data_IF_122866837437
#
_entry.id   IF_122866837437
#
_cell.length_a   1.000
_cell.length_b   1.000
_cell.length_c   1.000
_cell.angle_alpha   90.00
_cell.angle_beta   90.00
_cell.angle_gamma   90.00
#
_symmetry.space_group_name_H-M   'P 1'
#
loop_
_entity.id
_entity.type
_entity.pdbx_description
1 polymer ?
#
# COMPACT_ATOMS: atom_id res chain seq x y z
N UNK A 1 13.60 -5.68 6.31
CA UNK A 1 14.19 -4.33 7.04
C UNK A 1 14.08 -5.57 8.62
N UNK A 2 14.51 -4.47 9.34
CA UNK A 2 14.71 -5.05 11.01
C UNK A 2 13.33 -4.71 11.50
N UNK A 3 12.63 -4.27 11.20
CA UNK A 3 11.26 -3.57 12.35
C UNK A 3 10.34 -2.82 11.79
N UNK A 4 9.25 -2.42 12.32
CA UNK A 4 8.25 -1.96 11.38
C UNK A 4 8.65 -0.12 11.14
N UNK A 5 8.27 0.24 10.36
CA UNK A 5 8.64 1.61 9.76
C UNK A 5 6.78 2.38 9.71
N UNK A 6 7.09 3.59 10.02
CA UNK A 6 5.85 4.47 9.74
C UNK A 6 5.88 5.40 9.01
N UNK A 7 5.60 5.70 7.54
CA UNK A 7 5.54 6.29 6.68
C UNK A 7 4.25 7.16 6.48
N UNK A 8 4.33 8.42 5.98
CA UNK A 8 2.93 8.95 5.58
C UNK A 8 2.71 8.60 3.86
N UNK A 9 1.49 8.91 3.39
CA UNK A 9 0.82 8.64 2.38
C UNK A 9 0.45 10.02 1.79
N UNK A 10 2.03 10.70 0.81
CA UNK A 10 2.27 11.36 0.90
C UNK A 10 3.34 12.37 0.84
N UNK A 11 3.58 13.68 1.37
CA UNK A 11 4.23 14.36 1.67
C UNK A 11 3.29 14.87 2.70
N UNK A 12 3.86 15.35 3.89
CA UNK A 12 3.69 16.39 4.96
C UNK A 12 2.46 17.22 4.74
N UNK A 13 1.35 17.47 5.09
CA UNK A 13 0.60 18.75 5.41
C UNK A 13 1.15 20.20 5.43
N UNK A 14 2.22 20.22 6.26
CA UNK A 14 3.33 21.00 6.61
C UNK A 14 4.14 21.71 5.61
N UNK A 15 4.57 20.69 4.61
CA UNK A 15 4.98 20.86 3.69
C UNK A 15 5.54 21.73 3.10
N UNK A 16 6.16 23.20 2.85
CA UNK A 16 6.39 24.45 1.99
C UNK A 16 6.54 23.71 0.66
N UNK A 17 5.45 24.01 -0.35
CA UNK A 17 5.13 23.41 -1.32
C UNK A 17 6.70 23.67 -2.52
N UNK A 18 7.00 25.09 -2.07
CA UNK A 18 8.46 25.64 -2.91
C UNK A 18 9.64 24.81 -2.44
N UNK A 19 9.71 23.87 -1.61
CA UNK A 19 11.11 23.42 -0.93
C UNK A 19 10.82 21.67 -1.41
N UNK A 20 9.19 21.71 -1.89
CA UNK A 20 8.88 20.21 -2.13
C UNK A 20 9.54 18.68 -0.60
N UNK A 21 10.50 17.66 -1.57
CA UNK A 21 10.68 16.72 -0.46
C UNK A 21 11.86 17.01 0.29
N UNK A 22 12.47 18.31 0.14
CA UNK A 22 13.46 18.70 1.02
C UNK A 22 13.02 19.23 2.06
N UNK A 23 11.95 19.70 2.15
CA UNK A 23 10.82 20.00 3.47
C UNK A 23 10.21 19.11 4.27
N UNK A 24 9.65 18.05 3.70
CA UNK A 24 9.15 17.12 3.68
C UNK A 24 9.90 16.50 5.16
N UNK A 25 11.26 15.99 4.29
CA UNK A 25 12.14 15.68 4.89
C UNK A 25 12.39 15.74 6.33
N UNK A 26 12.68 17.17 6.07
CA UNK A 26 12.74 17.72 7.48
C UNK A 26 11.65 17.42 8.75
N UNK A 27 10.57 17.16 7.84
CA UNK A 27 9.24 17.20 8.95
C UNK A 27 9.37 16.15 9.34
N UNK A 28 9.62 15.08 8.49
CA UNK A 28 9.77 13.40 8.96
C UNK A 28 10.50 13.63 10.24
N UNK A 29 11.93 13.89 10.29
CA UNK A 29 12.73 14.22 11.02
C UNK A 29 12.48 14.72 13.05
N UNK A 30 11.68 15.98 12.89
CA UNK A 30 11.05 16.80 13.69
C UNK A 30 10.28 15.74 14.41
N UNK A 31 9.52 14.60 13.74
CA UNK A 31 8.22 13.99 13.77
C UNK A 31 8.85 12.60 14.14
N UNK A 32 9.79 12.37 13.95
CA UNK A 32 10.13 10.99 13.87
C UNK A 32 9.44 9.94 13.46
N UNK A 33 9.61 10.42 12.16
CA UNK A 33 8.75 9.64 11.52
C UNK A 33 9.59 8.60 10.12
N UNK A 34 9.69 7.62 9.95
CA UNK A 34 10.39 6.44 8.95
C UNK A 34 10.06 6.94 7.41
N UNK A 35 9.45 7.44 6.67
CA UNK A 35 9.11 7.76 5.44
C UNK A 35 8.50 8.08 5.04
N UNK A 36 8.38 8.09 3.32
CA UNK A 36 6.89 8.37 3.03
C UNK A 36 6.48 7.66 1.53
N UNK A 37 5.38 7.08 1.37
CA UNK A 37 4.59 6.65 0.03
C UNK A 37 4.50 7.91 -0.91
N UNK A 38 5.13 7.88 -1.79
CA UNK A 38 5.06 8.51 -2.91
C UNK A 38 3.19 8.66 -3.84
N UNK A 39 2.68 9.51 -4.09
CA UNK A 39 1.44 9.32 -4.30
C UNK A 39 1.24 9.90 -5.61
N UNK A 40 1.42 8.52 -7.01
CA UNK A 40 1.26 8.97 -8.45
C UNK A 40 -0.67 9.05 -8.65
N UNK A 41 -1.09 10.02 -7.99
CA UNK A 41 -2.73 10.43 -7.90
C UNK A 41 -3.50 9.94 -9.48
N UNK A 42 -2.87 10.58 -10.58
CA UNK A 42 -3.37 11.11 -11.62
C UNK A 42 -2.28 10.43 -12.90
N UNK A 43 -1.58 10.42 -12.63
CA UNK A 43 -0.10 9.79 -13.76
C UNK A 43 1.31 9.41 -12.79
N UNK A 44 2.24 8.86 -13.61
CA UNK A 44 3.98 8.54 -12.70
C UNK A 44 4.46 9.61 -13.02
N UNK A 45 4.15 10.93 -12.11
CA UNK A 45 4.83 12.27 -12.65
C UNK A 45 5.88 13.01 -11.53
N UNK A 46 7.22 12.58 -11.51
CA UNK A 46 7.95 13.29 -10.44
C UNK A 46 9.27 13.97 -11.28
N UNK A 47 9.43 15.12 -10.72
CA UNK A 47 10.71 15.99 -11.21
C UNK A 47 11.96 15.04 -11.01
N UNK A 48 13.08 15.36 -12.35
CA UNK A 48 14.17 14.55 -12.06
C UNK A 48 14.79 15.43 -10.62
N UNK A 49 14.72 16.78 -10.12
CA UNK A 49 15.28 17.27 -9.08
C UNK A 49 14.31 16.62 -7.64
N UNK A 50 12.85 16.21 -7.90
CA UNK A 50 12.40 15.38 -6.98
C UNK A 50 13.33 14.25 -6.47
N UNK A 51 13.48 13.44 -7.52
CA UNK A 51 13.54 12.07 -7.36
C UNK A 51 14.95 11.78 -7.23
N UNK A 52 16.02 12.94 -7.46
CA UNK A 52 17.34 12.97 -6.70
C UNK A 52 17.22 13.58 -5.39
N UNK A 53 16.34 14.08 -5.04
CA UNK A 53 15.99 14.16 -3.36
C UNK A 53 15.71 13.07 -2.68
N UNK A 54 15.18 12.29 -3.15
CA UNK A 54 14.01 11.49 -2.59
C UNK A 54 15.10 10.19 -2.53
N UNK A 55 16.43 10.14 -4.08
CA UNK A 55 17.08 8.93 -3.62
C UNK A 55 18.42 8.90 -2.82
N UNK A 56 18.91 10.54 -2.98
CA UNK A 56 19.64 10.96 -1.80
C UNK A 56 19.56 10.61 -0.06
N UNK A 57 18.28 10.78 -0.28
CA UNK A 57 17.89 10.35 1.12
C UNK A 57 17.24 8.75 1.49
N UNK A 58 17.05 7.80 0.54
CA UNK A 58 17.23 6.65 1.03
C UNK A 58 17.86 5.64 1.25
N UNK A 59 18.60 6.33 1.83
CA UNK A 59 19.59 5.38 3.35
C UNK A 59 18.74 6.01 4.73
N UNK A 60 18.35 6.79 4.73
CA UNK A 60 17.96 6.78 6.02
C UNK A 60 16.43 7.16 6.14
N UNK A 61 15.71 7.16 5.09
CA UNK A 61 14.42 6.82 5.26
C UNK A 61 13.89 5.45 4.28
N UNK A 62 12.76 4.94 4.04
CA UNK A 62 12.00 4.23 3.72
C UNK A 62 10.82 4.82 2.79
N UNK A 63 10.99 4.81 1.30
CA UNK A 63 10.19 5.37 0.64
C UNK A 63 9.20 4.24 -0.38
N UNK A 64 7.81 4.13 -0.62
CA UNK A 64 6.70 3.89 -1.26
C UNK A 64 6.26 4.25 -2.42
N UNK A 65 5.47 3.68 -2.81
CA UNK A 65 4.89 4.16 -4.06
C UNK A 65 3.97 3.88 -4.20
N UNK A 66 2.67 4.31 -4.34
CA UNK A 66 1.30 4.40 -5.07
C UNK A 66 0.89 4.75 -6.53
N UNK A 67 0.38 3.88 -6.88
CA UNK A 67 0.29 3.76 -8.14
C UNK A 67 -0.97 4.50 -8.70
N UNK A 68 -1.36 4.99 -9.87
CA UNK A 68 -1.92 6.20 -10.29
C UNK A 68 -3.66 5.59 -10.34
N UNK A 69 -4.85 5.79 -9.87
CA UNK A 69 -6.32 5.37 -9.51
C UNK A 69 -7.30 4.58 -10.82
N UNK A 70 -6.24 4.93 -12.23
CA UNK A 70 -7.34 4.58 -13.42
C UNK A 70 -6.41 3.07 -13.75
N UNK A 71 -5.64 2.85 -12.58
CA UNK A 71 -5.48 1.25 -12.81
C UNK A 71 -6.72 0.53 -13.05
N UNK A 72 -6.85 -0.97 -13.75
CA UNK A 72 -8.02 -1.67 -14.09
C UNK A 72 -7.53 -2.56 -14.46
N UNK A 73 -6.58 -3.83 -14.71
CA UNK A 73 -6.36 -4.84 -15.26
C UNK A 73 -7.21 -5.67 -15.78
N UNK A 74 -8.84 -5.28 -15.39
CA UNK A 74 -10.04 -6.47 -15.87
C UNK A 74 -10.67 -5.17 -16.61
N UNK A 75 -10.06 -4.09 -17.64
CA UNK A 75 -10.72 -3.39 -18.17
C UNK A 75 -11.42 -4.29 -19.35
N UNK A 76 -12.12 -3.73 -20.20
CA UNK A 76 -13.06 -3.94 -21.59
C UNK A 76 -12.38 -3.68 -22.71
N UNK A 77 -11.48 -2.66 -22.64
CA UNK A 77 -11.03 -2.01 -23.60
C UNK A 77 -9.73 -2.34 -23.35
N UNK A 78 -8.90 -2.97 -24.90
CA UNK A 78 -7.57 -3.32 -25.02
C UNK A 78 -6.89 -1.81 -24.73
N UNK A 79 -6.95 -0.67 -25.13
CA UNK A 79 -6.05 0.42 -24.68
C UNK A 79 -6.11 0.77 -23.23
N UNK A 80 -6.77 0.18 -22.15
CA UNK A 80 -6.83 0.65 -20.85
C UNK A 80 -6.24 -0.47 -20.14
N UNK A 81 -6.19 -1.54 -20.60
CA UNK A 81 -5.34 -2.66 -20.19
C UNK A 81 -3.91 -2.35 -20.47
N UNK A 82 -3.75 -1.71 -21.57
CA UNK A 82 -2.54 -1.59 -21.72
C UNK A 82 -1.67 -0.58 -21.18
N UNK A 83 -2.70 0.50 -20.97
CA UNK A 83 -2.23 1.96 -20.37
C UNK A 83 -2.35 1.30 -18.44
N UNK A 84 -3.31 0.50 -18.00
CA UNK A 84 -3.09 -0.13 -16.97
C UNK A 84 -1.64 -0.76 -16.65
N UNK A 85 -1.53 -1.58 -17.59
CA UNK A 85 -0.30 -2.25 -17.17
C UNK A 85 1.34 -1.39 -17.50
N UNK A 86 1.25 -0.05 -18.67
CA UNK A 86 2.11 0.31 -18.58
C UNK A 86 2.21 1.70 -17.02
N UNK A 87 1.30 1.98 -16.06
CA UNK A 87 0.94 2.42 -15.54
C UNK A 87 1.63 1.94 -14.00
N UNK A 88 1.48 0.68 -14.20
CA UNK A 88 2.32 0.05 -12.98
C UNK A 88 3.90 -0.18 -13.29
N UNK A 89 3.90 -0.74 -14.68
CA UNK A 89 5.57 -0.39 -14.73
C UNK A 89 6.19 0.70 -14.38
N UNK A 90 5.60 2.00 -15.27
CA UNK A 90 6.02 3.18 -15.43
C UNK A 90 6.21 3.57 -13.55
N UNK A 91 5.30 3.16 -12.43
CA UNK A 91 5.21 3.47 -11.28
C UNK A 91 6.79 2.72 -10.32
N UNK A 92 6.74 1.23 -11.13
CA UNK A 92 8.15 0.51 -10.15
C UNK A 92 9.08 1.24 -10.85
N UNK A 93 9.24 1.21 -12.10
CA UNK A 93 10.33 1.76 -12.81
C UNK A 93 10.53 3.40 -12.19
N UNK A 94 9.73 4.02 -11.55
CA UNK A 94 10.27 5.71 -10.78
C UNK A 94 10.62 5.38 -9.37
N UNK A 95 10.11 4.30 -9.02
CA UNK A 95 9.98 4.09 -7.68
C UNK A 95 11.44 3.17 -7.20
N UNK A 96 11.52 2.41 -8.20
CA UNK A 96 13.18 1.87 -7.97
C UNK A 96 14.52 2.55 -8.37
N UNK A 97 13.89 3.54 -9.23
CA UNK A 97 14.98 4.83 -9.78
C UNK A 97 15.63 5.84 -8.31
N UNK A 98 14.39 5.84 -7.45
CA UNK A 98 14.81 6.67 -6.18
C UNK A 98 15.03 5.94 -5.11
N UNK A 99 15.29 4.40 -5.11
CA UNK A 99 15.67 3.41 -3.96
C UNK A 99 14.32 3.10 -3.61
N UNK A 100 13.31 3.02 -4.18
CA UNK A 100 11.75 2.63 -3.33
C UNK A 100 12.03 1.18 -2.89
N UNK A 101 11.41 0.91 -1.83
CA UNK A 101 11.18 -0.42 -1.42
C UNK A 101 10.10 -1.07 -1.49
N UNK A 102 8.81 -0.56 -2.41
CA UNK A 102 8.00 -1.61 -3.06
C UNK A 102 6.85 -0.46 -3.94
N UNK A 103 6.23 -1.09 -4.40
CA UNK A 103 4.76 -0.07 -4.80
C UNK A 103 3.56 -0.19 -4.78
N UNK A 104 2.55 -0.06 -4.49
CA UNK A 104 0.82 -0.66 -4.39
C UNK A 104 0.41 -0.09 -5.26
N UNK A 105 -1.13 -0.74 -5.68
CA UNK A 105 -2.56 -0.06 -6.13
C UNK A 105 -3.32 -1.35 -6.16
N UNK A 106 -4.38 -0.38 -6.28
CA UNK A 106 -5.38 -0.85 -6.82
C UNK A 106 -5.86 -1.83 -8.21
N UNK A 107 -5.61 -2.96 -8.34
CA UNK A 107 -5.38 -3.99 -9.47
C UNK A 107 -6.84 -4.16 -10.34
N UNK A 108 -7.73 -4.18 -9.62
CA UNK A 108 -9.18 -4.33 -10.73
C UNK A 108 -10.47 -3.99 -10.21
N UNK A 109 -11.36 -3.80 -11.21
CA UNK A 109 -12.96 -4.09 -10.89
C UNK A 109 -13.17 -5.32 -11.36
N UNK A 110 -14.04 -6.16 -10.95
CA UNK A 110 -14.86 -7.31 -11.02
C UNK A 110 -15.96 -6.99 -12.63
N UNK A 111 -16.57 -5.80 -12.45
CA UNK A 111 -17.32 -4.95 -13.88
C UNK A 111 -18.49 -6.13 -14.17
N UNK A 112 -18.83 -7.22 -13.12
CA UNK A 112 -19.99 -8.21 -13.26
C UNK A 112 -19.53 -9.52 -14.12
N UNK A 113 -17.85 -9.65 -14.01
CA UNK A 113 -17.54 -11.13 -14.06
C UNK A 113 -17.03 -11.79 -12.99
N UNK A 114 -17.14 -12.77 -13.17
CA UNK A 114 -17.11 -14.25 -12.66
C UNK A 114 -15.47 -13.84 -11.85
N UNK A 115 -15.56 -14.20 -10.25
CA UNK A 115 -14.07 -14.24 -9.63
C UNK A 115 -13.07 -14.77 -10.38
N UNK A 116 -13.47 -16.26 -10.32
CA UNK A 116 -12.43 -16.53 -11.38
C UNK A 116 -11.61 -16.16 -12.99
N UNK A 117 -12.61 -15.78 -13.53
CA UNK A 117 -12.07 -15.16 -14.54
C UNK A 117 -11.43 -14.08 -14.45
N UNK A 118 -11.81 -12.95 -13.49
CA UNK A 118 -11.38 -11.89 -13.41
C UNK A 118 -9.54 -11.85 -12.70
N UNK A 119 -9.59 -13.07 -11.87
CA UNK A 119 -8.16 -13.22 -11.25
C UNK A 119 -7.52 -14.34 -12.26
N UNK A 120 -7.88 -14.91 -12.88
CA UNK A 120 -7.13 -15.15 -14.01
C UNK A 120 -6.93 -14.09 -15.26
N UNK A 121 -7.42 -13.12 -15.04
CA UNK A 121 -7.43 -12.03 -16.17
C UNK A 121 -6.10 -11.31 -15.56
N UNK A 122 -6.25 -10.72 -14.02
CA UNK A 122 -5.31 -10.22 -13.06
C UNK A 122 -3.89 -10.90 -13.30
N UNK A 123 -3.66 -11.89 -13.06
CA UNK A 123 -2.87 -12.95 -12.95
C UNK A 123 -2.29 -13.18 -14.48
N UNK A 124 -2.27 -13.33 -15.40
CA UNK A 124 -2.34 -13.19 -17.20
C UNK A 124 -1.59 -11.35 -17.38
N UNK A 125 -1.81 -10.71 -16.40
CA UNK A 125 -1.37 -9.67 -17.06
C UNK A 125 -0.30 -9.24 -15.99
N UNK A 126 -0.46 -9.36 -14.68
CA UNK A 126 0.81 -9.56 -13.62
C UNK A 126 1.91 -10.23 -14.25
N UNK A 127 1.93 -11.53 -15.09
CA UNK A 127 3.01 -12.29 -15.61
C UNK A 127 3.40 -11.08 -16.16
N UNK A 128 2.77 -10.81 -17.76
CA UNK A 128 3.30 -9.33 -18.30
C UNK A 128 4.18 -8.42 -17.71
N UNK A 129 3.80 -7.87 -16.66
CA UNK A 129 4.40 -6.87 -15.66
C UNK A 129 5.81 -7.39 -15.03
N UNK A 130 5.81 -8.41 -14.43
CA UNK A 130 6.82 -9.36 -14.06
C UNK A 130 7.90 -9.52 -15.19
N UNK A 131 7.40 -10.06 -15.90
CA UNK A 131 8.63 -9.98 -17.53
C UNK A 131 9.16 -8.98 -17.82
N UNK A 132 8.19 -7.57 -17.70
CA UNK A 132 9.00 -7.05 -18.39
C UNK A 132 10.17 -6.32 -17.06
N UNK A 133 9.91 -5.84 -15.99
CA UNK A 133 10.46 -5.57 -15.24
C UNK A 133 11.71 -6.53 -14.69
N UNK A 134 11.50 -7.87 -14.74
CA UNK A 134 12.43 -8.93 -15.26
C UNK A 134 13.65 -8.46 -15.79
N UNK A 135 13.57 -8.19 -17.47
CA UNK A 135 13.87 -8.03 -18.33
C UNK A 135 15.29 -6.38 -18.02
N UNK A 136 14.34 -5.68 -17.19
CA UNK A 136 14.97 -4.33 -16.44
C UNK A 136 15.85 -4.32 -15.45
N UNK A 137 15.83 -5.77 -14.95
CA UNK A 137 16.27 -5.88 -13.45
C UNK A 137 16.07 -5.15 -12.41
N UNK A 138 14.32 -4.78 -12.53
CA UNK A 138 13.45 -4.07 -11.76
C UNK A 138 13.23 -5.04 -10.67
N UNK A 139 13.32 -5.10 -9.17
CA UNK A 139 13.72 -6.10 -8.02
C UNK A 139 12.31 -5.21 -7.22
N UNK A 140 11.80 -4.48 -7.59
CA UNK A 140 11.09 -3.72 -6.62
C UNK A 140 10.19 -4.27 -6.49
N UNK A 141 9.54 -5.00 -4.90
CA UNK A 141 8.00 -5.24 -4.82
C UNK A 141 6.94 -4.74 -5.42
N UNK A 142 5.94 -5.46 -6.06
CA UNK A 142 5.03 -5.55 -6.46
C UNK A 142 3.25 -5.75 -5.75
N UNK A 143 3.02 -5.03 -4.80
CA UNK A 143 1.88 -4.93 -4.06
C UNK A 143 0.66 -5.34 -4.79
N UNK A 144 -0.30 -5.60 -5.03
CA UNK A 144 -1.74 -5.67 -5.21
C UNK A 144 -2.72 -5.17 -4.12
N UNK A 145 -3.09 -4.11 -3.86
CA UNK A 145 -3.91 -3.78 -2.35
C UNK A 145 -5.38 -4.29 -2.15
N UNK A 146 -5.52 -4.84 -0.54
CA UNK A 146 -6.37 -5.14 -0.21
C UNK A 146 -7.89 -3.78 -0.56
N UNK A 147 -9.02 -3.64 -0.98
CA UNK A 147 -9.94 -2.83 -1.43
C UNK A 147 -10.93 -2.72 -0.43
N UNK A 148 -11.69 -1.80 -0.78
CA UNK A 148 -12.62 -1.29 0.09
C UNK A 148 -13.89 -1.62 -0.54
N UNK A 149 -14.04 -2.01 -1.59
CA UNK A 149 -15.60 -2.27 -2.08
C UNK A 149 -15.92 -3.50 -2.69
N UNK A 150 -16.71 -4.25 -2.47
CA UNK A 150 -17.07 -5.59 -3.04
C UNK A 150 -17.40 -6.06 -4.29
N UNK A 151 -17.40 -4.80 -5.49
CA UNK A 151 -17.36 -4.86 -6.47
C UNK A 151 -15.72 -4.58 -7.07
N UNK A 152 -14.92 -4.38 -6.31
CA UNK A 152 -13.60 -4.49 -6.71
C UNK A 152 -12.89 -5.97 -6.37
N UNK A 153 -11.87 -6.03 -7.91
CA UNK A 153 -11.21 -7.05 -7.33
C UNK A 153 -10.17 -6.88 -5.94
N UNK A 154 -9.52 -7.50 -5.21
CA UNK A 154 -8.47 -7.48 -4.13
C UNK A 154 -9.15 -7.47 -3.35
N UNK A 155 -9.79 -8.87 -2.62
CA UNK A 155 -9.88 -9.53 -1.26
C UNK A 155 -8.52 -10.14 -0.85
N UNK A 156 -8.45 -10.23 0.38
CA UNK A 156 -7.17 -10.98 1.02
C UNK A 156 -6.84 -12.31 0.40
N UNK A 157 -7.96 -12.69 0.26
CA UNK A 157 -7.58 -14.32 -0.28
C UNK A 157 -7.37 -14.58 -2.00
N UNK A 158 -7.64 -13.25 -2.68
CA UNK A 158 -7.45 -12.88 -4.23
C UNK A 158 -5.82 -12.96 -4.17
N UNK A 159 -5.87 -11.78 -2.63
CA UNK A 159 -4.21 -11.28 -3.51
C UNK A 159 -3.04 -12.45 -2.64
N UNK A 160 -3.43 -12.84 -2.03
CA UNK A 160 -2.76 -14.24 -1.13
C UNK A 160 -2.33 -15.11 -2.62
N UNK A 161 -3.41 -15.36 -3.31
CA UNK A 161 -3.84 -16.53 -4.17
C UNK A 161 -2.60 -15.94 -5.27
N UNK A 162 -2.71 -14.76 -5.99
CA UNK A 162 -1.94 -14.02 -6.69
C UNK A 162 -0.54 -14.04 -6.41
N UNK A 163 -0.29 -13.92 -5.06
CA UNK A 163 1.36 -14.00 -4.52
C UNK A 163 1.97 -14.92 -4.73
N UNK A 164 1.29 -16.22 -4.27
CA UNK A 164 1.68 -17.60 -4.42
C UNK A 164 1.98 -18.03 -5.74
N UNK A 165 1.50 -16.72 -6.66
CA UNK A 165 2.17 -17.50 -8.76
C UNK A 165 3.40 -16.47 -8.45
N UNK A 166 3.55 -15.49 -7.84
CA UNK A 166 4.95 -14.71 -8.63
C UNK A 166 5.76 -14.47 -7.29
N UNK A 167 6.82 -14.48 -7.17
CA UNK A 167 7.83 -14.06 -6.27
C UNK A 167 8.24 -12.94 -6.31
N UNK A 168 7.71 -11.79 -6.92
CA UNK A 168 8.30 -10.41 -7.02
C UNK A 168 6.78 -10.05 -6.20
N UNK A 169 6.08 -10.86 -6.31
CA UNK A 169 4.39 -10.25 -5.81
C UNK A 169 4.14 -10.71 -4.22
N UNK A 170 3.78 -9.57 -3.18
CA UNK A 170 3.66 -9.40 -2.27
C UNK A 170 1.87 -8.37 -1.60
N UNK A 171 1.23 -9.16 -0.92
CA UNK A 171 0.09 -7.64 -0.62
C UNK A 171 0.62 -6.57 0.03
N UNK A 172 0.07 -5.53 -0.48
CA UNK A 172 -0.53 -4.57 0.17
C UNK A 172 -1.54 -4.64 0.94
N UNK A 173 -1.66 -4.58 2.26
CA UNK A 173 -2.62 -4.96 3.36
C UNK A 173 -3.64 -3.54 3.94
N UNK A 174 -4.70 -3.15 3.23
CA UNK A 174 -5.01 -1.89 3.93
C UNK A 174 -6.38 -2.72 4.78
N UNK A 175 -6.27 -2.71 6.07
CA UNK A 175 -7.03 -2.49 6.75
C UNK A 175 -8.07 -1.98 7.22
N UNK A 176 -8.06 -0.76 6.97
CA UNK A 176 -9.39 0.10 7.08
C UNK A 176 -10.57 -0.27 5.51
N UNK A 177 -9.56 -0.46 4.58
CA UNK A 177 -10.48 -1.22 3.42
C UNK A 177 -10.72 -2.69 3.43
N UNK A 178 -10.20 -3.61 4.47
CA UNK A 178 -10.73 -4.89 4.61
C UNK A 178 -12.13 -4.65 5.63
N UNK A 179 -11.66 -3.49 7.12
CA UNK A 179 -13.31 -3.65 7.29
C UNK A 179 -13.88 -2.67 6.67
N UNK A 180 -14.22 -1.79 6.07
CA UNK A 180 -15.18 -1.07 5.35
C UNK A 180 -15.95 -1.91 4.63
N UNK A 181 -14.64 -2.75 3.75
CA UNK A 181 -15.51 -3.85 2.72
C UNK A 181 -16.65 -4.74 3.44
N UNK A 182 -16.03 -5.28 4.57
CA UNK A 182 -16.73 -6.20 5.60
C UNK A 182 -18.05 -5.69 6.58
N UNK A 183 -18.06 -4.32 6.13
CA UNK A 183 -19.75 -3.85 6.84
C UNK A 183 -19.31 -3.33 8.08
N UNK A 184 -17.75 -3.34 8.79
CA UNK A 184 -17.47 -2.82 10.01
C UNK A 184 -16.92 -4.45 11.07
N UNK A 185 -16.73 -5.34 10.08
CA UNK A 185 -15.93 -6.53 10.67
C UNK A 185 -14.38 -6.42 10.92
N UNK A 186 -13.43 -7.59 11.10
CA UNK A 186 -12.42 -7.26 11.07
C UNK A 186 -11.57 -5.76 11.80
N UNK A 187 -12.49 -5.84 13.09
CA UNK A 187 -11.85 -4.35 14.05
C UNK A 187 -11.34 -4.88 15.39
N UNK A 188 -11.26 -6.20 15.58
CA UNK A 188 -10.78 -6.67 16.94
C UNK A 188 -9.29 -7.49 16.86
N UNK A 189 -8.64 -7.21 18.24
CA UNK A 189 -7.50 -8.21 17.99
C UNK A 189 -7.43 -9.24 17.40
N UNK A 190 -8.70 -10.13 17.88
CA UNK A 190 -8.31 -11.62 17.18
C UNK A 190 -8.54 -11.54 15.85
N UNK A 191 -9.33 -11.00 15.44
CA UNK A 191 -9.25 -10.55 13.75
C UNK A 191 -8.47 -10.11 13.40
N UNK A 192 -7.74 -9.43 13.83
CA UNK A 192 -6.46 -8.65 12.53
C UNK A 192 -5.45 -10.38 13.00
N UNK A 193 -5.14 -10.59 14.45
CA UNK A 193 -4.40 -11.93 14.15
C UNK A 193 -4.79 -13.11 13.51
N UNK A 194 -5.80 -13.13 13.02
CA UNK A 194 -6.40 -14.15 11.99
C UNK A 194 -6.06 -13.80 10.54
N UNK A 195 -6.31 -12.49 10.41
CA UNK A 195 -5.72 -12.27 8.59
C UNK A 195 -4.13 -11.94 9.00
N UNK A 196 -3.35 -11.67 10.10
CA UNK A 196 -1.76 -11.94 9.83
C UNK A 196 -1.58 -13.37 10.00
N UNK A 197 -2.11 -14.04 10.70
CA UNK A 197 -2.43 -15.67 10.78
C UNK A 197 -2.30 -16.21 9.12
N UNK A 198 -3.48 -15.59 8.87
CA UNK A 198 -3.52 -16.48 7.40
C UNK A 198 -2.59 -15.77 6.06
N UNK A 199 -2.02 -14.75 6.56
CA UNK A 199 -0.85 -14.44 5.40
C UNK A 199 0.04 -15.44 5.72
N UNK A 200 1.08 -15.30 7.34
CA UNK A 200 1.98 -16.14 7.53
C UNK A 200 1.82 -17.81 7.09
N UNK A 201 0.82 -17.92 6.91
CA UNK A 201 0.71 -19.47 6.84
C UNK A 201 0.54 -19.67 5.39
N UNK A 202 -0.02 -18.85 4.47
CA UNK A 202 0.10 -18.93 2.69
C UNK A 202 1.17 -18.71 1.99
N UNK A 203 2.05 -17.44 2.97
CA UNK A 203 2.93 -16.89 2.29
C UNK A 203 4.22 -16.80 3.11
N UNK A 204 4.46 -17.45 4.21
CA UNK A 204 5.52 -17.42 5.10
C UNK A 204 6.14 -16.69 5.66
N UNK A 205 7.58 -16.95 6.43
CA UNK A 205 7.72 -16.21 7.08
C UNK A 205 8.22 -14.24 6.35
N UNK A 206 8.61 -14.72 5.37
CA UNK A 206 9.24 -13.53 4.17
C UNK A 206 7.59 -12.31 4.15
N UNK A 207 6.51 -13.08 3.76
CA UNK A 207 5.18 -11.95 4.07
C UNK A 207 5.20 -10.95 5.18
N UNK A 208 5.52 -11.76 6.43
CA UNK A 208 5.29 -11.09 7.61
C UNK A 208 6.89 -9.92 7.85
N UNK A 209 7.67 -10.38 7.50
CA UNK A 209 9.01 -9.88 7.20
C UNK A 209 9.40 -8.80 6.83
N UNK A 210 8.44 -8.56 5.67
CA UNK A 210 8.44 -8.06 4.40
C UNK A 210 6.90 -7.45 4.34
N UNK A 211 6.74 -7.11 5.11
CA UNK A 211 4.75 -6.07 4.77
C UNK A 211 4.96 -4.61 4.94
N UNK A 212 3.86 -4.92 3.94
CA UNK A 212 2.95 -3.21 3.43
C UNK A 212 1.74 -3.31 4.07
N UNK A 213 1.81 -2.25 4.98
CA UNK A 213 0.08 -2.42 5.67
C UNK A 213 -0.09 -0.57 5.29
N UNK A 214 -1.65 -0.56 4.84
CA UNK A 214 -1.99 0.61 4.90
C UNK A 214 -3.49 1.01 6.40
N UNK A 215 -3.04 2.09 6.45
CA UNK A 215 -4.26 2.37 7.81
C UNK A 215 -4.54 3.78 7.41
N UNK A 216 -5.73 3.92 8.04
CA UNK A 216 -6.80 5.23 8.02
C UNK A 216 -7.45 4.82 8.71
N UNK A 217 -8.49 6.40 9.43
CA UNK A 217 -9.79 5.88 9.85
C UNK A 217 -10.40 5.89 8.64
N UNK A 218 -12.05 5.73 8.76
CA UNK A 218 -12.66 4.80 7.38
C UNK A 218 -14.44 5.02 7.51
N UNK A 219 -15.13 6.33 6.55
CA UNK A 219 -16.37 5.89 6.40
C UNK A 219 -16.58 4.95 5.59
N UNK A 220 -17.80 4.16 5.97
CA UNK A 220 -17.83 3.33 4.83
C UNK A 220 -19.95 3.51 5.17
N UNK A 221 -20.67 1.99 4.34
CA UNK A 221 -21.89 1.86 3.95
C UNK A 221 -22.01 0.34 3.74
N UNK A 222 -23.31 -0.50 3.44
CA UNK A 222 -23.55 -1.11 3.27
C UNK A 222 -22.53 -1.37 1.95
N UNK A 223 -22.05 -0.88 1.04
CA UNK A 223 -21.41 -0.89 -0.22
C UNK A 223 -19.85 -0.91 0.20
N UNK A 224 -19.77 -0.59 1.27
CA UNK A 224 -18.11 -0.68 1.39
C UNK A 224 -17.57 0.80 1.74
N UNK A 225 -16.13 1.24 1.44
CA UNK A 225 -15.59 2.35 1.64
C UNK A 225 -16.47 3.24 0.90
N UNK A 226 -16.43 5.14 2.18
CA UNK A 226 -17.03 5.73 1.51
C UNK A 226 -15.61 6.69 0.87
N UNK A 227 -15.05 6.96 2.29
CA UNK A 227 -13.72 8.21 1.97
C UNK A 227 -12.79 8.03 3.53
N UNK A 228 -11.61 8.02 3.62
CA UNK A 228 -11.14 7.96 4.50
C UNK A 228 -11.26 9.22 5.87
N UNK A 229 -11.08 8.55 6.96
CA UNK A 229 -11.49 9.97 8.12
C UNK A 229 -10.21 9.63 8.83
N UNK A 230 -9.43 11.33 9.55
CA UNK A 230 -8.70 10.84 10.69
C UNK A 230 -9.07 9.75 11.73
N UNK A 231 -8.05 9.11 11.99
CA UNK A 231 -8.37 7.82 12.96
C UNK A 231 -8.81 8.54 14.53
N UNK A 232 -8.89 9.18 14.96
CA UNK A 232 -9.89 9.31 15.74
C UNK A 232 -11.37 9.67 15.66
N UNK A 233 -11.83 9.99 14.61
CA UNK A 233 -12.94 10.02 13.68
C UNK A 233 -13.54 8.83 13.16
N UNK A 234 -12.87 7.83 13.20
CA UNK A 234 -13.70 6.30 12.69
C UNK A 234 -13.61 5.45 13.83
N UNK A 235 -14.04 4.46 14.22
CA UNK A 235 -14.20 3.36 14.49
C UNK A 235 -13.40 2.39 14.66
N UNK A 236 -12.33 2.93 13.27
CA UNK A 236 -11.28 2.11 13.30
C UNK A 236 -10.38 1.63 14.17
N UNK A 237 -10.10 -0.02 14.85
CA UNK A 237 -9.35 0.04 15.90
C UNK A 237 -8.12 0.17 15.73
N UNK A 238 -7.25 1.22 15.21
CA UNK A 238 -5.87 0.70 15.12
C UNK A 238 -4.93 0.62 16.36
N UNK A 239 -5.37 0.57 17.08
CA UNK A 239 -4.54 0.47 18.59
C UNK A 239 -4.23 -1.74 18.69
N UNK A 240 -5.90 -2.27 18.26
CA UNK A 240 -5.68 -3.81 18.76
C UNK A 240 -5.14 -4.32 17.17
N UNK A 241 -5.13 -3.35 15.98
CA UNK A 241 -4.26 -3.71 14.92
C UNK A 241 -2.79 -3.50 15.38
N UNK A 242 -2.38 -2.79 15.68
CA UNK A 242 -1.19 -2.26 15.84
C UNK A 242 -0.44 -3.78 17.34
N UNK A 243 -1.35 -3.80 18.25
CA UNK A 243 -0.40 -4.45 19.00
C UNK A 243 -0.94 -6.10 18.54
N UNK A 244 -1.82 -6.53 17.38
CA UNK A 244 -1.22 -7.43 17.09
C UNK A 244 -0.44 -7.81 15.89
N UNK A 245 0.31 -7.19 14.95
CA UNK A 245 1.42 -6.57 14.93
C UNK A 245 2.34 -6.67 15.56
N UNK A 246 2.69 -6.12 16.76
CA UNK A 246 3.83 -6.60 17.72
C UNK A 246 4.16 -7.16 17.86
N UNK A 247 2.61 -8.33 17.98
CA UNK A 247 2.68 -9.47 18.74
C UNK A 247 3.52 -10.63 17.58
N UNK A 248 3.04 -10.36 16.67
CA UNK A 248 2.96 -11.36 14.90
C UNK A 248 5.00 -10.72 14.97
N UNK A 249 5.77 -10.23 15.70
CA UNK A 249 6.92 -9.42 15.57
C UNK A 249 7.01 -8.82 13.93
N UNK A 250 5.90 -8.28 13.07
CA UNK A 250 5.43 -7.52 12.04
C UNK A 250 6.52 -6.41 11.31
N UNK A 251 7.35 -6.92 10.28
CA UNK A 251 8.91 -5.92 9.85
C UNK A 251 8.27 -5.39 8.14
N UNK A 252 8.85 -3.98 8.21
CA UNK A 252 8.05 -3.66 6.75
C UNK A 252 7.65 -2.40 7.03
N UNK A 253 6.40 -1.78 6.63
CA UNK A 253 5.95 -0.64 6.26
C UNK A 253 4.02 -0.48 6.62
N UNK A 254 3.98 0.43 7.48
CA UNK A 254 2.50 0.80 7.53
C UNK A 254 2.61 2.57 7.08
N UNK A 255 1.93 2.61 6.05
CA UNK A 255 1.79 3.89 5.36
C UNK A 255 0.10 4.47 6.28
N UNK A 256 0.37 5.60 6.66
CA UNK A 256 -0.83 6.39 7.12
C UNK A 256 -1.80 7.12 6.10
N UNK A 257 -2.46 6.45 5.63
CA UNK A 257 -3.57 7.55 4.56
C UNK A 257 -4.79 8.38 5.55
N UNK A 258 -4.86 8.77 6.54
CA UNK A 258 -5.12 9.59 7.16
C UNK A 258 -5.37 11.01 6.57
N UNK A 259 -6.47 11.69 6.33
CA UNK A 259 -6.57 12.97 5.60
C UNK A 259 -5.38 13.90 6.95
N UNK A 260 -4.62 14.01 8.27
CA UNK A 260 -4.42 14.54 9.01
C UNK A 260 -2.75 14.14 8.87
N UNK A 261 -2.75 13.09 7.81
CA UNK A 261 -1.00 12.74 7.42
C UNK A 261 0.07 12.54 8.25
N UNK A 262 1.06 13.41 8.57
CA UNK A 262 2.16 13.13 9.20
C UNK A 262 1.23 13.22 11.37
N UNK A 263 0.28 13.73 11.12
CA UNK A 263 -0.25 14.15 12.73
C UNK A 263 -0.64 12.44 13.27
N UNK A 264 -1.65 12.21 12.34
CA UNK A 264 -2.52 10.28 12.71
C UNK A 264 -0.93 9.61 12.34
N UNK A 265 -0.10 9.48 11.51
CA UNK A 265 1.16 8.79 11.19
C UNK A 265 2.31 8.98 12.90
N UNK A 266 1.98 10.38 13.07
CA UNK A 266 3.06 10.36 14.17
C UNK A 266 1.97 8.98 14.94
N UNK A 267 0.69 9.56 15.64
CA UNK A 267 -0.48 8.98 16.56
C UNK A 267 0.16 7.40 16.80
N UNK A 268 0.34 6.90 15.33
CA UNK A 268 -0.24 5.47 15.53
C UNK A 268 1.89 5.30 15.79
N UNK A 269 2.60 5.53 15.16
CA UNK A 269 4.40 5.31 15.06
C UNK A 269 4.13 5.50 16.67
N UNK A 270 3.82 6.05 17.36
CA UNK A 270 3.95 6.81 19.38
C UNK A 270 3.63 5.49 19.74
N UNK A 271 2.65 5.04 19.23
CA UNK A 271 1.39 4.27 20.00
C UNK A 271 2.40 2.45 19.95
N UNK A 272 2.79 2.76 18.64
CA UNK A 272 3.44 1.51 18.10
C UNK A 272 4.82 0.93 19.29
N UNK A 273 5.32 1.85 19.25
CA UNK A 273 6.48 2.46 19.91
C UNK A 273 6.48 2.37 21.83
N UNK A 274 5.47 2.31 22.07
CA UNK A 274 4.88 2.39 23.52
C UNK A 274 4.52 0.85 24.03
N UNK A 275 4.47 0.68 22.78
CA UNK A 275 3.94 -1.21 23.39
C UNK A 275 4.97 -2.16 23.28
#
# INVERSE_FOLDING_TARGET
MDELKFLTAGMPLRTDKKRGYENALEILDEMNLDGIEVEFVQGVRMSEKSRQVVKGASKKYVFTAHGPFFINLNAREQEKIDASITRIIDTATVANEFGGYSITYHAAFYLGNDKDVVFKRVADRTAQIIEILEKDNNKIWIRPETTGKATQWGDIDEIIKLSKEFKQVLPCVDFSHIHARSGGAFNTYDEFCEILEKIATNLGDEAINNFHAHLAGIAYTAKGEKNHLPLEESDMNYKDLLKAMKNFNVKGVVVCESPNIEDDCKLISDYYKSL
#
